data_IF_664199396173
#
_entry.id   IF_664199396173
#
_cell.length_a   1.000
_cell.length_b   1.000
_cell.length_c   1.000
_cell.angle_alpha   90.00
_cell.angle_beta   90.00
_cell.angle_gamma   90.00
#
_symmetry.space_group_name_H-M   'P 1'
#
loop_
_entity.id
_entity.type
_entity.pdbx_description
1 polymer ?
#
# COMPACT_ATOMS: atom_id res chain seq x y z
N UNK A 1 -52.92 -51.75 -19.67
CA UNK A 1 -51.77 -50.99 -18.65
C UNK A 1 -52.80 -49.98 -17.99
N UNK A 2 -53.29 -49.69 -17.14
CA UNK A 2 -53.42 -48.54 -16.82
C UNK A 2 -52.65 -47.51 -15.42
N UNK A 3 -52.03 -46.53 -16.37
CA UNK A 3 -50.65 -45.67 -15.44
C UNK A 3 -52.09 -45.40 -14.34
N UNK A 4 -51.51 -45.86 -12.54
CA UNK A 4 -52.66 -45.28 -11.93
C UNK A 4 -51.60 -43.61 -11.97
N UNK A 5 -52.83 -42.47 -12.13
CA UNK A 5 -52.09 -40.94 -11.87
C UNK A 5 -52.25 -40.78 -10.04
N UNK A 6 -51.08 -41.17 -9.83
CA UNK A 6 -50.69 -40.67 -8.53
C UNK A 6 -50.64 -39.33 -8.05
N UNK A 7 -51.58 -39.08 -7.82
CA UNK A 7 -51.94 -37.45 -7.39
C UNK A 7 -50.81 -37.15 -6.19
N UNK A 8 -49.81 -35.93 -6.12
CA UNK A 8 -49.04 -35.98 -4.31
C UNK A 8 -50.63 -35.94 -3.15
N UNK A 9 -49.91 -36.81 -2.10
CA UNK A 9 -50.78 -36.31 -0.68
C UNK A 9 -50.66 -35.03 -0.01
N UNK A 10 -51.84 -34.10 0.16
CA UNK A 10 -51.30 -33.19 0.92
C UNK A 10 -50.79 -32.83 1.90
N UNK A 11 -50.64 -34.22 2.55
CA UNK A 11 -49.30 -33.93 3.31
C UNK A 11 -47.66 -33.60 2.77
N UNK A 12 -47.21 -35.00 1.44
CA UNK A 12 -45.83 -34.23 0.73
C UNK A 12 -46.26 -33.34 0.49
N UNK A 13 -47.12 -32.28 -0.37
CA UNK A 13 -46.60 -31.27 -0.34
C UNK A 13 -46.51 -29.84 0.83
N UNK A 14 -47.53 -30.18 2.38
CA UNK A 14 -46.69 -29.55 3.12
C UNK A 14 -44.96 -29.69 3.63
N UNK A 15 -45.44 -31.59 3.65
CA UNK A 15 -43.76 -31.30 3.94
C UNK A 15 -42.20 -30.95 3.01
N UNK A 16 -43.28 -31.13 1.96
CA UNK A 16 -42.09 -30.55 0.64
C UNK A 16 -42.19 -28.92 0.69
N UNK A 17 -43.11 -28.08 0.83
CA UNK A 17 -42.58 -26.31 1.24
C UNK A 17 -42.27 -26.08 1.87
N UNK A 18 -42.60 -27.41 3.78
CA UNK A 18 -41.26 -26.81 4.97
C UNK A 18 -39.88 -27.06 4.71
N UNK A 19 -39.48 -28.45 3.42
CA UNK A 19 -38.28 -28.50 3.36
C UNK A 19 -37.43 -27.39 2.21
N UNK A 20 -38.24 -26.99 1.64
CA UNK A 20 -38.03 -25.96 0.72
C UNK A 20 -37.84 -24.44 1.57
N UNK A 21 -38.53 -24.22 2.26
CA UNK A 21 -38.49 -22.94 2.85
C UNK A 21 -37.30 -23.05 3.65
N UNK A 22 -36.81 -23.82 4.38
CA UNK A 22 -35.65 -24.15 5.00
C UNK A 22 -34.55 -24.24 4.06
N UNK A 23 -34.48 -24.76 2.91
CA UNK A 23 -33.53 -24.52 1.91
C UNK A 23 -32.91 -23.29 1.76
N UNK A 24 -34.44 -22.47 1.17
CA UNK A 24 -33.80 -20.82 0.76
C UNK A 24 -33.48 -20.04 1.97
N UNK A 25 -34.04 -20.10 3.24
CA UNK A 25 -34.28 -19.30 4.22
C UNK A 25 -32.03 -19.60 4.70
N UNK A 26 -31.38 -21.20 4.90
CA UNK A 26 -30.56 -21.31 5.17
C UNK A 26 -29.40 -20.93 3.70
N UNK A 27 -29.86 -21.21 2.31
CA UNK A 27 -28.95 -20.34 1.47
C UNK A 27 -29.21 -19.34 1.57
N UNK A 28 -30.01 -18.00 1.64
CA UNK A 28 -30.17 -17.07 1.91
C UNK A 28 -28.90 -16.62 3.14
N UNK A 29 -29.12 -17.03 4.50
CA UNK A 29 -28.37 -16.78 5.28
C UNK A 29 -26.84 -17.13 4.56
N UNK A 30 -26.52 -17.85 4.16
CA UNK A 30 -25.29 -18.37 3.94
C UNK A 30 -24.55 -17.07 2.84
N UNK A 31 -25.63 -17.16 1.69
CA UNK A 31 -25.20 -15.84 0.82
C UNK A 31 -24.93 -14.51 1.88
N UNK A 32 -25.91 -14.20 2.59
CA UNK A 32 -25.93 -12.77 3.08
C UNK A 32 -24.67 -12.98 4.35
N UNK A 33 -23.71 -14.09 4.71
CA UNK A 33 -22.86 -13.82 5.95
C UNK A 33 -21.92 -14.04 5.12
N UNK A 34 -21.25 -13.93 3.63
CA UNK A 34 -20.46 -14.11 3.14
C UNK A 34 -19.62 -12.84 3.20
N UNK A 35 -18.33 -12.34 4.17
CA UNK A 35 -17.32 -11.61 4.26
C UNK A 35 -17.74 -10.67 2.88
N UNK A 36 -17.98 -9.48 2.07
CA UNK A 36 -17.17 -8.94 1.20
C UNK A 36 -16.28 -8.72 1.18
N UNK A 37 -15.33 -9.72 0.68
CA UNK A 37 -14.01 -9.72 0.37
C UNK A 37 -13.89 -8.13 -0.39
N UNK A 38 -13.17 -7.36 0.09
CA UNK A 38 -12.51 -6.28 -0.41
C UNK A 38 -11.73 -7.16 -1.80
N UNK A 39 -11.79 -6.03 -3.34
CA UNK A 39 -12.08 -6.41 -4.29
C UNK A 39 -10.41 -6.48 -4.56
N UNK A 40 -9.86 -7.72 -4.11
CA UNK A 40 -8.46 -7.94 -3.99
C UNK A 40 -7.65 -7.06 -5.20
N UNK A 41 -7.99 -7.48 -6.49
CA UNK A 41 -7.66 -6.18 -7.41
C UNK A 41 -6.89 -4.67 -6.85
N UNK A 42 -7.68 -4.20 -5.72
CA UNK A 42 -7.35 -2.87 -5.19
C UNK A 42 -6.09 -3.03 -4.24
N UNK A 43 -6.27 -4.17 -3.42
CA UNK A 43 -5.45 -4.50 -2.58
C UNK A 43 -3.58 -4.74 -3.42
N UNK A 44 -3.60 -5.38 -4.52
CA UNK A 44 -2.72 -5.74 -5.57
C UNK A 44 -2.10 -4.45 -5.55
N UNK A 45 -3.24 -3.24 -6.64
CA UNK A 45 -2.73 -1.83 -6.78
C UNK A 45 -2.17 -1.34 -5.73
N UNK A 46 -2.67 -1.21 -4.74
CA UNK A 46 -1.84 -0.42 -3.66
C UNK A 46 -0.41 -1.25 -3.03
N UNK A 47 -0.55 -2.47 -2.69
CA UNK A 47 0.74 -3.09 -3.10
C UNK A 47 2.11 -2.97 -4.34
N UNK A 48 1.79 -2.72 -5.38
CA UNK A 48 2.20 -2.47 -6.22
C UNK A 48 3.07 -1.32 -6.88
N UNK A 49 2.24 0.24 -6.17
CA UNK A 49 2.43 1.31 -5.76
C UNK A 49 3.24 1.96 -4.86
N UNK A 50 3.19 0.99 -3.87
CA UNK A 50 3.98 0.67 -2.78
C UNK A 50 5.34 0.38 -2.92
N UNK A 51 5.79 -0.92 -3.92
CA UNK A 51 6.67 -1.50 -4.22
C UNK A 51 7.21 -0.45 -5.32
N UNK A 52 6.98 -0.17 -6.75
CA UNK A 52 7.04 0.74 -6.96
C UNK A 52 8.54 2.11 -6.24
N UNK A 53 7.42 2.56 -5.33
CA UNK A 53 8.04 4.05 -4.61
C UNK A 53 9.19 3.36 -3.67
N UNK A 54 8.93 1.93 -2.98
CA UNK A 54 9.95 1.66 -2.04
C UNK A 54 10.97 1.41 -3.32
N UNK A 55 11.08 0.30 -4.39
CA UNK A 55 11.95 0.89 -5.30
C UNK A 55 12.86 1.84 -5.56
N UNK A 56 12.25 3.01 -5.63
CA UNK A 56 12.61 4.35 -5.83
C UNK A 56 13.47 5.21 -4.31
N UNK A 57 12.77 4.71 -3.68
CA UNK A 57 14.06 4.79 -2.12
C UNK A 57 15.05 4.16 -1.65
N UNK A 58 15.02 3.32 -2.54
CA UNK A 58 16.10 2.14 -2.08
C UNK A 58 17.45 2.66 -3.58
N UNK A 59 17.08 2.86 -4.54
CA UNK A 59 17.59 3.81 -5.34
C UNK A 59 18.30 4.58 -5.09
N UNK A 60 17.76 5.76 -4.34
CA UNK A 60 18.57 7.41 -3.98
C UNK A 60 18.94 6.93 -3.33
N UNK A 61 20.27 8.01 -3.06
CA UNK A 61 21.50 8.02 -2.14
C UNK A 61 20.65 8.03 -0.79
N UNK A 62 21.27 7.60 0.28
CA UNK A 62 20.84 7.39 1.75
C UNK A 62 20.87 9.15 2.54
N UNK A 63 21.68 10.47 1.83
CA UNK A 63 21.49 11.41 2.04
C UNK A 63 22.12 12.22 1.51
N UNK A 64 21.45 13.62 1.38
CA UNK A 64 22.00 14.99 0.83
C UNK A 64 23.55 14.94 0.93
N UNK A 65 23.87 14.56 2.18
CA UNK A 65 25.54 14.25 2.39
C UNK A 65 26.46 13.76 1.92
N UNK A 66 25.69 12.65 1.30
CA UNK A 66 26.27 11.49 0.94
C UNK A 66 27.19 11.67 -0.48
N UNK A 67 28.20 11.26 -0.69
CA UNK A 67 28.63 11.71 -2.74
C UNK A 67 29.65 10.15 -2.68
N UNK A 68 29.16 9.37 -2.84
CA UNK A 68 28.96 8.15 -3.53
C UNK A 68 30.44 8.12 -4.63
N UNK A 69 30.56 9.05 -5.21
CA UNK A 69 31.76 9.26 -6.12
C UNK A 69 33.46 9.79 -5.61
N UNK A 70 32.83 10.58 -4.20
CA UNK A 70 34.22 10.78 -3.44
C UNK A 70 34.24 9.63 -2.14
N UNK A 71 32.94 8.88 -1.97
CA UNK A 71 33.25 7.58 -1.24
C UNK A 71 32.74 8.34 0.53
N UNK A 72 31.98 9.75 0.43
CA UNK A 72 31.75 10.66 1.53
C UNK A 72 30.34 10.12 2.13
N UNK A 73 30.62 9.92 3.51
CA UNK A 73 29.33 9.71 4.03
C UNK A 73 29.08 10.66 5.17
N UNK A 74 27.77 11.56 5.53
CA UNK A 74 27.37 12.02 6.60
C UNK A 74 27.33 11.04 7.62
N UNK A 75 27.99 12.12 8.67
CA UNK A 75 27.98 11.26 10.32
C UNK A 75 29.44 10.48 10.06
N UNK A 76 30.04 10.77 9.19
CA UNK A 76 31.55 10.03 9.19
C UNK A 76 32.95 10.56 8.84
N UNK A 77 33.90 10.60 9.63
CA UNK A 77 35.03 10.73 9.02
C UNK A 77 35.67 12.43 8.73
N UNK A 78 34.79 13.59 9.36
CA UNK A 78 34.71 14.50 9.68
C UNK A 78 34.08 15.40 8.15
N UNK A 79 32.93 14.58 7.68
CA UNK A 79 31.50 14.48 6.76
C UNK A 79 30.42 15.33 7.97
N UNK A 80 30.03 16.00 7.22
CA UNK A 80 28.48 17.01 7.59
C UNK A 80 27.45 15.75 8.19
N UNK A 81 27.21 16.44 9.24
CA UNK A 81 25.72 15.34 10.09
C UNK A 81 24.65 14.86 9.15
N UNK A 82 24.14 13.82 9.05
CA UNK A 82 22.97 13.51 8.29
C UNK A 82 21.81 14.55 8.05
N UNK A 83 21.24 14.20 7.26
CA UNK A 83 20.01 15.70 7.83
C UNK A 83 18.77 15.41 7.62
N UNK A 84 18.12 15.93 8.25
CA UNK A 84 16.71 15.59 8.61
C UNK A 84 16.23 16.88 8.40
N UNK A 85 15.37 17.58 8.01
CA UNK A 85 14.13 17.48 7.10
C UNK A 85 14.77 17.43 5.80
N UNK A 86 13.82 17.36 4.86
CA UNK A 86 14.66 17.07 3.53
C UNK A 86 15.43 18.15 2.70
N UNK A 87 16.16 18.09 1.66
CA UNK A 87 16.88 19.37 1.20
C UNK A 87 15.57 20.22 0.98
N UNK A 88 16.34 21.86 0.66
CA UNK A 88 15.67 22.95 0.20
C UNK A 88 15.49 22.81 -0.80
N UNK A 89 15.71 22.40 -1.95
CA UNK A 89 15.84 22.10 -3.32
C UNK A 89 15.05 20.68 -3.78
N UNK A 90 13.90 20.46 -3.44
CA UNK A 90 13.39 19.00 -3.74
C UNK A 90 11.94 20.09 -4.55
N UNK A 91 11.78 19.86 -5.64
CA UNK A 91 10.31 19.82 -6.70
C UNK A 91 9.45 18.97 -6.24
N UNK A 92 8.23 18.92 -6.53
CA UNK A 92 7.15 17.88 -6.47
C UNK A 92 7.39 16.69 -7.35
N UNK A 93 8.51 16.96 -8.11
CA UNK A 93 8.56 15.26 -8.99
C UNK A 93 9.59 14.63 -8.77
N UNK A 94 9.40 13.22 -8.68
CA UNK A 94 10.49 12.09 -8.51
C UNK A 94 11.78 11.93 -8.89
N UNK A 95 11.99 12.79 -10.08
CA UNK A 95 13.55 13.13 -10.59
C UNK A 95 14.03 14.08 -9.87
N UNK A 96 13.50 15.18 -8.80
CA UNK A 96 14.17 16.00 -8.36
C UNK A 96 14.58 15.07 -6.88
N UNK A 97 14.46 13.75 -6.67
CA UNK A 97 14.43 12.98 -5.34
C UNK A 97 15.96 12.23 -5.64
N UNK A 98 16.70 13.51 -5.16
CA UNK A 98 18.04 12.26 -5.10
C UNK A 98 18.57 11.47 -3.67
N UNK A 99 17.75 11.95 -2.54
CA UNK A 99 17.99 11.31 -1.56
C UNK A 99 17.06 10.93 -0.92
N UNK A 100 17.35 10.12 0.48
CA UNK A 100 15.89 9.30 1.03
C UNK A 100 14.72 10.22 1.77
N UNK A 101 15.58 11.68 2.34
CA UNK A 101 15.31 12.63 2.87
C UNK A 101 13.96 13.17 2.33
N UNK A 102 14.02 13.13 0.90
CA UNK A 102 13.41 14.07 -0.10
C UNK A 102 11.89 13.53 0.09
N UNK A 103 11.41 12.26 0.31
CA UNK A 103 10.85 11.57 0.42
C UNK A 103 9.74 11.55 1.51
N UNK A 104 10.15 12.50 2.59
CA UNK A 104 9.49 13.23 3.55
C UNK A 104 8.65 14.69 3.01
N UNK A 105 9.15 15.16 2.16
CA UNK A 105 7.70 15.96 1.34
C UNK A 105 6.33 15.84 1.16
N UNK A 106 6.46 14.22 1.41
CA UNK A 106 5.10 13.70 1.43
C UNK A 106 4.46 13.04 2.92
N UNK A 107 5.27 13.88 3.29
CA UNK A 107 4.79 13.35 4.95
C UNK A 107 3.63 14.30 5.26
N UNK A 108 2.87 13.59 6.76
CA UNK A 108 1.72 15.00 6.99
C UNK A 108 1.43 15.85 6.30
N UNK A 109 0.58 15.41 5.78
CA UNK A 109 -0.18 16.43 4.57
C UNK A 109 0.10 17.08 3.55
N UNK A 110 1.29 16.14 3.19
CA UNK A 110 1.78 16.19 1.72
C UNK A 110 1.63 14.81 1.29
N UNK A 111 0.25 14.08 1.05
CA UNK A 111 0.21 13.04 0.37
C UNK A 111 0.22 13.09 -1.08
N UNK A 112 0.71 12.30 -1.85
CA UNK A 112 0.77 12.49 -3.32
C UNK A 112 -0.91 11.95 -3.92
N UNK A 113 -1.22 11.87 -4.51
CA UNK A 113 -2.16 11.52 -5.50
C UNK A 113 -1.69 10.18 -6.10
N UNK A 114 -2.23 9.19 -6.14
CA UNK A 114 -1.63 7.54 -6.68
C UNK A 114 -1.70 7.90 -8.14
N UNK A 115 -2.36 8.49 -8.68
CA UNK A 115 -2.34 8.62 -10.30
C UNK A 115 -0.73 9.55 -10.77
N UNK A 116 -0.84 10.72 -10.08
CA UNK A 116 0.24 11.51 -10.16
C UNK A 116 1.55 10.65 -10.07
N UNK A 117 1.69 10.07 -8.80
CA UNK A 117 2.53 9.34 -8.67
C UNK A 117 3.32 8.38 -9.49
N UNK A 118 2.03 6.78 -9.47
CA UNK A 118 2.08 6.14 -10.75
C UNK A 118 3.10 6.43 -11.93
N UNK A 119 2.15 7.73 -12.36
CA UNK A 119 2.35 8.82 -13.87
C UNK A 119 4.61 8.77 -13.58
N UNK A 120 4.68 9.44 -12.56
CA UNK A 120 6.17 9.42 -12.18
C UNK A 120 7.33 8.26 -12.41
N UNK A 121 6.32 7.18 -11.56
CA UNK A 121 7.18 5.90 -11.56
C UNK A 121 6.79 5.01 -12.82
N UNK A 122 6.50 5.93 -14.03
CA UNK A 122 6.11 4.79 -15.19
C UNK A 122 5.55 4.28 -14.98
N UNK A 123 4.57 3.54 -14.55
CA UNK A 123 3.61 2.49 -14.14
C UNK A 123 2.50 2.55 -15.24
N UNK A 124 2.32 1.57 -15.48
CA UNK A 124 1.32 1.43 -16.98
C UNK A 124 -0.01 1.11 -16.56
N UNK A 125 -1.33 2.55 -17.31
CA UNK A 125 -2.07 2.51 -16.79
C UNK A 125 -2.36 3.39 -14.99
N UNK A 126 -1.55 4.74 -14.99
CA UNK A 126 -1.98 5.26 -14.31
C UNK A 126 -2.95 5.52 -13.94
N UNK A 127 -4.04 5.99 -14.41
CA UNK A 127 -5.60 6.28 -14.47
C UNK A 127 -6.20 5.27 -13.37
N UNK A 128 -5.72 3.99 -13.34
CA UNK A 128 -5.82 3.12 -12.01
C UNK A 128 -5.66 3.50 -10.79
N UNK A 129 -4.89 4.14 -10.58
CA UNK A 129 -4.20 4.61 -9.27
C UNK A 129 -4.98 5.88 -8.74
N UNK A 130 -5.64 6.67 -9.32
CA UNK A 130 -6.67 7.58 -9.27
C UNK A 130 -7.31 8.05 -7.53
N UNK A 131 -7.80 6.33 -7.43
CA UNK A 131 -8.09 6.33 -6.05
C UNK A 131 -7.44 5.92 -4.60
N UNK A 132 -6.02 6.00 -5.23
CA UNK A 132 -5.32 6.08 -3.83
C UNK A 132 -4.35 7.37 -3.47
N UNK A 133 -4.02 7.70 -2.44
CA UNK A 133 -2.93 8.31 -2.00
C UNK A 133 -2.18 7.98 -1.21
N UNK A 134 -0.72 8.59 -1.73
CA UNK A 134 0.49 8.06 -0.83
C UNK A 134 1.07 8.69 -0.29
N UNK A 135 1.74 8.85 1.01
CA UNK A 135 2.42 9.39 2.15
C UNK A 135 3.61 8.32 2.47
N UNK A 136 4.58 9.15 2.68
CA UNK A 136 5.53 8.55 2.82
C UNK A 136 6.34 9.64 4.13
N UNK A 137 6.73 8.65 5.00
CA UNK A 137 7.59 9.52 5.65
C UNK A 137 8.73 9.17 6.42
N UNK A 138 9.56 9.96 7.01
CA UNK A 138 11.51 9.82 6.94
C UNK A 138 11.89 10.46 8.34
N UNK A 139 12.40 9.16 9.08
CA UNK A 139 12.84 9.42 10.30
C UNK A 139 14.35 8.87 10.05
N UNK A 140 14.75 9.67 11.32
CA UNK A 140 16.12 9.31 11.77
C UNK A 140 16.47 8.47 12.80
N UNK A 141 16.68 7.65 13.32
CA UNK A 141 16.72 6.32 14.13
C UNK A 141 18.39 6.81 14.57
N UNK A 142 18.41 6.93 15.60
CA UNK A 142 19.65 7.01 16.36
C UNK A 142 19.88 6.84 17.77
N UNK A 143 18.84 5.81 17.89
CA UNK A 143 18.69 5.24 19.45
C UNK A 143 20.13 4.46 19.33
N UNK A 144 20.09 3.57 18.54
CA UNK A 144 21.99 3.09 18.58
C UNK A 144 22.78 4.07 17.86
N UNK A 145 23.62 4.93 18.56
CA UNK A 145 24.63 5.91 17.86
C UNK A 145 25.72 5.18 17.00
N UNK A 146 25.59 4.00 17.22
CA UNK A 146 26.58 3.24 16.76
C UNK A 146 26.30 2.35 15.08
N UNK A 147 24.80 2.63 14.58
CA UNK A 147 24.10 2.24 13.38
C UNK A 147 23.31 2.71 13.37
N UNK A 148 23.25 4.43 12.95
CA UNK A 148 22.15 5.30 12.50
C UNK A 148 21.19 4.58 11.56
N UNK A 149 20.58 4.68 11.44
CA UNK A 149 19.42 4.44 9.99
C UNK A 149 18.34 5.30 9.80
N UNK A 150 17.83 5.21 8.52
CA UNK A 150 16.41 6.14 8.50
C UNK A 150 15.37 5.04 7.96
N UNK A 151 14.64 5.15 8.90
CA UNK A 151 13.41 4.37 8.65
C UNK A 151 12.20 5.88 7.84
N UNK A 152 12.00 4.34 6.52
CA UNK A 152 10.78 4.96 5.45
C UNK A 152 9.19 4.61 6.13
N UNK A 153 8.30 5.14 6.75
CA UNK A 153 7.32 4.64 6.60
C UNK A 153 6.43 5.24 5.07
N UNK A 154 5.94 4.34 4.24
CA UNK A 154 5.61 4.37 3.06
C UNK A 154 3.34 3.60 3.19
N UNK A 155 2.62 4.72 3.27
CA UNK A 155 1.45 4.34 3.45
C UNK A 155 0.77 4.74 1.85
N UNK A 156 -0.32 3.77 1.81
CA UNK A 156 -0.98 4.07 0.59
C UNK A 156 -2.26 3.66 0.91
N UNK A 157 -2.83 5.31 0.86
CA UNK A 157 -4.21 4.91 1.11
C UNK A 157 -5.65 4.65 0.38
N UNK A 158 -6.49 4.32 0.57
CA UNK A 158 -7.54 4.04 -0.64
C UNK A 158 -8.65 5.13 0.30
N UNK A 159 -9.73 5.70 -0.95
CA UNK A 159 -10.86 6.50 -0.20
C UNK A 159 -11.83 5.51 0.28
N UNK A 160 -11.60 4.29 0.42
CA UNK A 160 -12.68 3.06 0.81
C UNK A 160 -12.20 2.99 2.87
N UNK A 161 -11.30 3.48 3.18
CA UNK A 161 -10.72 3.29 4.28
C UNK A 161 -9.64 2.15 4.74
N UNK A 162 -9.27 1.41 3.52
CA UNK A 162 -8.13 0.52 3.56
C UNK A 162 -7.09 1.41 3.71
N UNK A 163 -6.14 1.15 4.60
CA UNK A 163 -5.03 1.71 4.61
C UNK A 163 -3.74 0.56 4.57
N UNK A 164 -2.76 0.42 3.45
CA UNK A 164 -1.69 -0.41 3.76
C UNK A 164 -0.77 0.12 3.62
N UNK A 165 0.14 -0.23 4.75
CA UNK A 165 1.70 0.80 5.67
C UNK A 165 2.64 -0.48 5.20
N UNK A 166 3.97 -0.10 4.81
CA UNK A 166 5.31 -0.70 4.51
C UNK A 166 6.49 -0.04 5.48
N UNK A 167 7.39 -0.58 5.97
CA UNK A 167 8.53 0.16 7.03
C UNK A 167 9.46 -0.58 6.08
N UNK A 168 10.75 0.39 6.05
CA UNK A 168 11.76 0.12 5.03
C UNK A 168 12.73 1.11 6.33
N UNK A 169 13.62 0.16 6.59
CA UNK A 169 15.46 0.90 6.96
C UNK A 169 16.24 0.90 6.13
N UNK A 170 16.61 2.01 5.64
CA UNK A 170 17.98 2.26 5.13
C UNK A 170 19.20 2.57 5.98
N UNK A 171 19.86 1.53 5.67
CA UNK A 171 21.40 1.79 6.56
C UNK A 171 22.60 2.52 5.83
N UNK A 172 22.84 3.60 6.37
CA UNK A 172 24.38 4.28 5.73
C UNK A 172 25.21 3.40 5.85
N UNK A 173 25.63 2.31 4.96
CA UNK A 173 26.14 1.16 5.03
C UNK A 173 27.62 1.42 3.57
N UNK A 174 28.89 0.65 3.75
CA UNK A 174 29.77 1.13 2.96
C UNK A 174 29.44 0.45 1.51
#
# INVERSE_FOLDING_TARGET
MRRANAGLSLLEYVVGLAILAIVLVGAGLFFLSQPRQLDPVFQFRAVSLAEALAEQVMAVKYDAENNPQSQIRCGLDGADACTLPPSPVVGSDLTDFVAVEDFNLWCEGGAINGNVLAGQLKLTRAQLYARYTAQTCVTLNTDDPSVPFKEVIISIKDQNGSDLSFTLHRYNIR
#
